data_IF_458007803614
#
_entry.id   IF_458007803614
#
_cell.length_a   1.000
_cell.length_b   1.000
_cell.length_c   1.000
_cell.angle_alpha   90.00
_cell.angle_beta   90.00
_cell.angle_gamma   90.00
#
_symmetry.space_group_name_H-M   'P 1'
#
loop_
_entity.id
_entity.type
_entity.pdbx_description
1 polymer ?
#
# COMPACT_ATOMS: atom_id res chain seq x y z
N UNK A 1 -18.41 8.70 32.00
CA UNK A 1 -18.73 9.34 30.99
C UNK A 1 -18.04 9.41 29.54
N UNK A 2 -19.43 9.06 29.16
CA UNK A 2 -19.34 8.98 27.37
C UNK A 2 -19.26 10.09 26.76
N UNK A 3 -18.31 10.82 26.52
CA UNK A 3 -17.98 11.68 25.48
C UNK A 3 -18.98 11.68 23.76
N UNK A 4 -19.94 12.41 24.37
CA UNK A 4 -20.48 12.25 22.77
C UNK A 4 -19.25 13.33 21.78
N UNK A 5 -19.55 12.29 21.12
CA UNK A 5 -18.66 12.97 19.52
C UNK A 5 -19.75 13.95 19.90
N UNK A 6 -18.96 15.40 18.53
CA UNK A 6 -19.54 16.46 18.25
C UNK A 6 -19.48 16.02 16.80
N UNK A 7 -20.94 15.55 16.00
CA UNK A 7 -20.98 14.77 14.61
C UNK A 7 -20.15 16.44 13.53
N UNK A 8 -20.72 17.40 14.38
CA UNK A 8 -20.79 18.49 13.70
C UNK A 8 -19.25 19.36 12.87
N UNK A 9 -18.41 18.84 14.31
CA UNK A 9 -16.81 18.94 13.90
C UNK A 9 -16.04 18.31 13.36
N UNK A 10 -16.31 16.64 13.37
CA UNK A 10 -15.79 16.34 11.96
C UNK A 10 -16.43 16.15 10.63
N UNK A 11 -17.58 16.71 10.77
CA UNK A 11 -17.76 17.12 9.28
C UNK A 11 -17.63 18.23 8.49
N UNK A 12 -16.56 18.85 9.42
CA UNK A 12 -16.43 19.90 8.40
C UNK A 12 -14.82 19.79 7.76
N UNK A 13 -14.03 18.89 8.70
CA UNK A 13 -12.92 18.50 8.35
C UNK A 13 -12.72 16.58 7.66
N UNK A 14 -13.83 16.44 7.33
CA UNK A 14 -13.76 14.98 6.41
C UNK A 14 -15.12 15.24 5.52
N UNK A 15 -15.00 15.20 3.77
CA UNK A 15 -15.85 14.70 3.39
C UNK A 15 -16.50 13.61 3.48
N UNK A 16 -16.17 12.65 3.93
CA UNK A 16 -16.62 10.80 3.77
C UNK A 16 -15.65 10.79 5.17
N UNK A 17 -16.72 9.33 6.12
CA UNK A 17 -15.63 8.09 6.99
C UNK A 17 -16.61 7.61 7.26
N UNK A 18 -15.61 6.42 7.57
CA UNK A 18 -16.64 5.22 8.00
C UNK A 18 -17.66 5.78 9.29
N UNK A 19 -18.05 4.20 9.59
CA UNK A 19 -18.39 4.67 11.13
C UNK A 19 -17.24 4.71 12.42
N UNK A 20 -17.53 5.61 13.30
CA UNK A 20 -16.74 6.21 14.15
C UNK A 20 -16.80 6.22 15.27
N UNK A 21 -15.97 5.54 16.34
CA UNK A 21 -14.70 4.88 16.43
C UNK A 21 -14.22 4.15 15.55
N UNK A 22 -13.17 3.80 14.77
CA UNK A 22 -12.64 2.76 13.96
C UNK A 22 -12.69 1.57 14.58
N UNK A 23 -13.38 0.35 14.63
CA UNK A 23 -13.26 -0.72 15.06
C UNK A 23 -12.13 -1.36 15.35
N UNK A 24 -11.19 -2.21 16.05
CA UNK A 24 -10.09 -3.31 15.97
C UNK A 24 -10.84 -4.05 15.26
N UNK A 25 -9.94 -4.34 13.93
CA UNK A 25 -9.79 -4.96 13.10
C UNK A 25 -8.97 -6.18 12.82
N UNK A 26 -7.87 -5.87 14.09
CA UNK A 26 -6.73 -6.99 13.97
C UNK A 26 -7.28 -8.91 14.09
N UNK A 27 -5.96 -9.46 13.07
CA UNK A 27 -6.16 -10.73 12.99
C UNK A 27 -5.53 -11.15 14.01
N UNK A 28 -5.04 -10.78 14.78
CA UNK A 28 -4.39 -11.08 15.99
C UNK A 28 -5.20 -10.68 17.51
N UNK A 29 -6.49 -10.60 17.33
CA UNK A 29 -6.99 -10.28 18.37
C UNK A 29 -6.73 -11.93 19.91
N UNK A 30 -6.83 -11.63 20.61
CA UNK A 30 -6.96 -13.11 22.18
C UNK A 30 -7.91 -12.91 22.97
N UNK A 31 -8.83 -14.06 22.83
CA UNK A 31 -9.20 -14.87 22.02
C UNK A 31 -9.29 -14.61 20.89
N UNK A 32 -8.87 -15.53 19.50
CA UNK A 32 -9.20 -15.69 18.43
C UNK A 32 -10.65 -15.45 18.22
N UNK A 33 -11.37 -14.55 17.11
CA UNK A 33 -12.67 -14.90 17.35
C UNK A 33 -12.64 -15.65 15.52
N UNK A 34 -13.54 -16.83 15.50
CA UNK A 34 -13.51 -18.03 14.13
C UNK A 34 -14.33 -17.42 13.23
N UNK A 35 -15.31 -16.30 13.56
CA UNK A 35 -16.48 -15.58 12.96
C UNK A 35 -16.18 -14.54 12.47
N UNK A 36 -14.95 -13.62 12.73
CA UNK A 36 -14.12 -12.67 12.21
C UNK A 36 -12.94 -13.15 11.29
N UNK A 37 -12.56 -14.24 11.84
CA UNK A 37 -11.21 -14.96 10.42
C UNK A 37 -11.70 -15.42 9.10
N UNK A 38 -13.06 -16.05 9.71
CA UNK A 38 -13.84 -16.66 8.42
C UNK A 38 -14.65 -15.48 7.61
N UNK A 39 -15.04 -14.21 8.11
CA UNK A 39 -15.22 -13.32 7.45
C UNK A 39 -13.95 -12.52 6.84
N UNK A 40 -13.01 -12.87 7.34
CA UNK A 40 -11.82 -12.13 6.75
C UNK A 40 -11.19 -12.94 5.74
N UNK A 41 -11.45 -14.12 5.35
CA UNK A 41 -10.73 -15.03 4.42
C UNK A 41 -11.72 -14.80 3.32
N UNK A 42 -12.95 -14.75 3.92
CA UNK A 42 -14.46 -14.70 2.10
C UNK A 42 -13.82 -13.64 1.84
N UNK A 43 -13.57 -12.43 2.77
CA UNK A 43 -13.77 -10.99 1.58
C UNK A 43 -12.41 -11.02 1.12
N UNK A 44 -11.32 -11.22 1.92
CA UNK A 44 -9.80 -10.78 1.04
C UNK A 44 -9.47 -11.81 -0.12
N UNK A 45 -10.31 -13.24 0.25
CA UNK A 45 -9.60 -14.70 -0.50
C UNK A 45 -11.02 -15.07 -1.86
N UNK A 46 -11.97 -15.19 -1.09
CA UNK A 46 -13.27 -16.23 -2.11
C UNK A 46 -14.09 -15.15 -2.36
N UNK A 47 -14.17 -14.08 -2.54
CA UNK A 47 -14.67 -12.80 -3.25
C UNK A 47 -13.86 -12.11 -4.14
N UNK A 48 -14.07 -11.06 -5.09
CA UNK A 48 -13.38 -10.59 -5.56
C UNK A 48 -13.04 -8.98 -5.22
N UNK A 49 -12.05 -9.00 -4.48
CA UNK A 49 -11.19 -8.67 -4.22
C UNK A 49 -9.44 -7.85 -4.34
N UNK A 50 -8.67 -6.68 -4.05
CA UNK A 50 -8.10 -6.13 -4.24
C UNK A 50 -6.47 -7.42 -4.52
N UNK A 51 -6.64 -7.99 -3.46
CA UNK A 51 -5.62 -9.45 -3.21
C UNK A 51 -6.00 -10.36 -4.36
N UNK A 52 -6.86 -11.20 -4.91
CA UNK A 52 -7.50 -11.93 -5.70
C UNK A 52 -7.22 -11.08 -7.15
N UNK A 53 -7.52 -9.91 -7.52
CA UNK A 53 -6.85 -9.04 -8.34
C UNK A 53 -5.64 -9.10 -8.97
N UNK A 54 -4.94 -8.64 -7.66
CA UNK A 54 -3.39 -8.81 -7.78
C UNK A 54 -3.05 -10.18 -8.08
N UNK A 55 -3.17 -11.06 -7.83
CA UNK A 55 -3.35 -12.35 -7.79
C UNK A 55 -3.29 -12.73 -9.28
N UNK A 56 -4.51 -12.69 -9.52
CA UNK A 56 -4.98 -13.02 -11.40
C UNK A 56 -4.09 -12.11 -11.98
N UNK A 57 -3.50 -10.92 -12.20
CA UNK A 57 -2.68 -10.22 -13.02
C UNK A 57 -1.28 -10.81 -12.23
N UNK A 58 -0.86 -11.07 -11.38
CA UNK A 58 0.51 -12.02 -11.26
C UNK A 58 0.63 -13.15 -12.11
N UNK A 59 -0.39 -13.83 -12.39
CA UNK A 59 -0.63 -15.32 -12.66
C UNK A 59 -0.67 -14.73 -14.27
N UNK A 60 -1.45 -13.79 -14.85
CA UNK A 60 -1.51 -13.88 -15.92
C UNK A 60 -0.42 -12.89 -16.71
N UNK A 61 0.50 -11.87 -15.98
CA UNK A 61 1.77 -11.51 -16.37
C UNK A 61 2.83 -12.63 -16.39
N UNK A 62 2.80 -13.40 -15.55
CA UNK A 62 4.08 -14.98 -15.51
C UNK A 62 3.78 -15.68 -16.75
N UNK A 63 2.41 -15.55 -17.07
CA UNK A 63 2.18 -16.16 -18.02
C UNK A 63 2.45 -15.89 -19.56
N UNK A 64 1.73 -14.81 -19.76
CA UNK A 64 2.19 -13.86 -20.89
C UNK A 64 3.22 -13.08 -21.23
N UNK A 65 3.87 -12.27 -20.23
CA UNK A 65 4.67 -11.34 -19.99
C UNK A 65 5.72 -11.30 -19.53
N UNK A 66 6.01 -11.73 -18.59
CA UNK A 66 7.02 -12.13 -17.95
C UNK A 66 8.34 -13.46 -18.74
N UNK A 67 10.03 -12.79 -18.86
CA UNK A 67 10.46 -14.17 -19.42
C UNK A 67 10.48 -15.54 -18.38
N UNK A 68 10.61 -16.36 -19.10
CA UNK A 68 10.87 -17.59 -18.66
C UNK A 68 12.54 -17.67 -17.39
N UNK A 69 12.28 -18.82 -16.63
CA UNK A 69 13.69 -18.41 -15.46
C UNK A 69 14.89 -19.07 -16.32
N UNK A 70 14.61 -20.33 -17.64
CA UNK A 70 15.71 -20.71 -18.33
C UNK A 70 16.46 -19.19 -19.03
N UNK A 71 15.43 -18.47 -19.50
CA UNK A 71 15.79 -17.41 -20.28
C UNK A 71 16.73 -15.59 -19.24
N UNK A 72 16.49 -15.71 -18.12
CA UNK A 72 16.78 -15.01 -16.91
C UNK A 72 17.92 -15.82 -16.50
N UNK A 73 18.98 -16.72 -16.72
CA UNK A 73 19.45 -17.62 -15.89
C UNK A 73 21.59 -16.19 -16.47
N UNK A 74 21.62 -15.53 -17.36
CA UNK A 74 22.45 -14.35 -17.15
C UNK A 74 21.99 -13.42 -17.61
N UNK A 75 22.58 -12.26 -17.00
CA UNK A 75 21.81 -10.62 -17.16
C UNK A 75 21.91 -10.21 -18.77
N UNK A 76 20.73 -9.99 -19.35
CA UNK A 76 20.80 -9.23 -20.84
C UNK A 76 20.00 -8.35 -20.95
N UNK A 77 20.05 -7.33 -21.41
CA UNK A 77 19.29 -5.95 -21.07
C UNK A 77 17.84 -5.91 -21.67
N UNK A 78 17.72 -7.15 -23.14
CA UNK A 78 16.12 -7.57 -23.22
C UNK A 78 15.26 -8.07 -21.96
N UNK A 79 15.46 -8.84 -21.33
CA UNK A 79 14.59 -9.36 -20.15
C UNK A 79 14.35 -8.46 -18.77
N UNK A 80 15.62 -7.55 -18.89
CA UNK A 80 15.45 -6.88 -17.64
C UNK A 80 14.50 -5.35 -18.01
N UNK A 81 14.91 -5.05 -19.47
CA UNK A 81 13.69 -3.97 -20.05
C UNK A 81 12.19 -4.35 -20.20
N UNK A 82 12.34 -5.79 -20.67
CA UNK A 82 10.89 -6.72 -20.69
C UNK A 82 10.16 -6.67 -19.10
N UNK A 83 10.76 -6.89 -18.12
CA UNK A 83 10.08 -6.82 -17.05
C UNK A 83 10.20 -5.34 -16.58
N UNK A 84 11.07 -4.10 -16.78
CA UNK A 84 10.77 -3.06 -16.66
C UNK A 84 9.21 -2.46 -17.20
N UNK A 85 9.05 -2.75 -18.80
CA UNK A 85 8.13 -2.11 -19.40
C UNK A 85 7.04 -2.89 -18.85
N UNK A 86 6.38 -4.52 -18.19
CA UNK A 86 5.41 -4.89 -17.73
C UNK A 86 5.45 -4.08 -16.30
N UNK A 87 6.22 -3.76 -15.50
CA UNK A 87 5.87 -3.07 -14.50
C UNK A 87 5.38 -2.03 -14.26
N UNK A 88 6.18 -0.87 -15.67
CA UNK A 88 5.53 0.16 -15.66
C UNK A 88 4.21 0.77 -16.41
N UNK A 89 3.76 -0.85 -16.97
CA UNK A 89 2.81 -0.59 -17.60
C UNK A 89 1.43 -1.08 -16.66
N UNK A 90 1.64 -1.91 -15.37
CA UNK A 90 0.88 -2.40 -14.79
C UNK A 90 0.61 -1.17 -13.69
N UNK A 91 1.94 -0.28 -13.14
CA UNK A 91 1.58 0.49 -12.68
C UNK A 91 1.17 1.83 -13.50
N UNK A 92 1.31 1.92 -14.65
CA UNK A 92 0.19 3.23 -14.94
C UNK A 92 -1.32 2.54 -15.54
N UNK A 93 -1.47 1.38 -16.14
CA UNK A 93 -2.86 0.63 -16.18
C UNK A 93 -3.34 1.20 -14.74
N UNK A 94 -2.94 0.94 -13.88
CA UNK A 94 -4.12 0.44 -12.60
C UNK A 94 -3.79 1.99 -11.83
N UNK A 95 -2.98 2.80 -11.43
CA UNK A 95 -2.45 4.08 -10.90
C UNK A 95 -3.32 5.18 -11.98
N UNK A 96 -2.66 4.99 -13.04
CA UNK A 96 -3.53 6.00 -14.22
C UNK A 96 -5.02 5.82 -14.60
N UNK A 97 -5.64 4.50 -14.39
CA UNK A 97 -6.85 3.93 -14.34
C UNK A 97 -7.63 4.69 -13.61
N UNK A 98 -7.37 4.70 -12.33
CA UNK A 98 -7.84 4.73 -11.04
C UNK A 98 -7.95 6.80 -11.15
N UNK A 99 -6.77 7.18 -11.15
CA UNK A 99 -6.92 8.42 -11.40
C UNK A 99 -8.00 8.92 -12.11
N UNK A 100 -7.53 7.93 -13.65
CA UNK A 100 -8.78 8.69 -14.75
C UNK A 100 -10.22 8.58 -14.61
N UNK A 101 -10.70 7.48 -13.80
CA UNK A 101 -11.71 7.24 -13.29
C UNK A 101 -12.28 8.26 -11.71
N UNK A 102 -11.48 8.32 -10.93
CA UNK A 102 -11.87 9.39 -9.82
C UNK A 102 -11.77 10.57 -9.95
N UNK A 103 -10.61 11.14 -10.80
CA UNK A 103 -10.38 12.52 -10.45
C UNK A 103 -10.53 12.83 -12.33
N UNK A 104 -10.14 12.37 -13.10
CA UNK A 104 -10.73 13.06 -14.85
C UNK A 104 -12.27 13.41 -14.81
N UNK A 105 -12.58 12.08 -14.96
CA UNK A 105 -13.94 11.62 -15.12
C UNK A 105 -14.78 11.86 -14.06
N UNK A 106 -14.54 11.93 -12.73
CA UNK A 106 -15.23 11.82 -11.25
C UNK A 106 -16.06 11.21 -11.52
N UNK A 107 -16.36 9.87 -12.30
CA UNK A 107 -17.62 8.75 -12.53
C UNK A 107 -18.18 8.97 -10.65
N UNK A 108 -17.49 8.71 -9.77
CA UNK A 108 -18.09 8.47 -8.21
C UNK A 108 -18.64 10.24 -7.97
N UNK A 109 -18.07 11.14 -8.37
CA UNK A 109 -17.91 12.31 -7.47
C UNK A 109 -17.40 12.38 -6.59
N UNK A 110 -18.11 12.86 -5.50
CA UNK A 110 -17.00 12.90 -3.47
C UNK A 110 -17.49 11.66 -3.12
N UNK A 111 -18.86 11.00 -3.32
CA UNK A 111 -18.98 9.86 -2.89
C UNK A 111 -18.07 8.72 -2.43
N UNK A 112 -18.05 8.77 -0.88
CA UNK A 112 -17.05 7.53 -0.53
C UNK A 112 -15.51 8.39 -0.41
N UNK A 113 -15.51 9.60 -1.21
CA UNK A 113 -14.23 10.59 -1.26
C UNK A 113 -13.43 10.94 0.84
N UNK A 114 -12.56 10.89 1.12
CA UNK A 114 -12.02 11.02 2.27
C UNK A 114 -12.06 12.77 2.54
N UNK A 115 -10.64 13.37 2.00
CA UNK A 115 -11.02 14.62 1.70
C UNK A 115 -11.80 15.40 0.64
N UNK A 116 -12.25 16.20 1.03
CA UNK A 116 -13.46 17.23 0.33
C UNK A 116 -12.41 18.10 -0.97
N UNK A 117 -11.48 18.40 -0.22
CA UNK A 117 -10.26 19.29 -1.20
C UNK A 117 -9.69 18.62 -2.62
N UNK A 118 -9.55 18.98 -3.66
CA UNK A 118 -9.27 19.11 -4.87
C UNK A 118 -6.87 18.28 -4.93
N UNK A 119 -7.02 17.47 -5.75
CA UNK A 119 -5.16 17.59 -5.46
C UNK A 119 -4.81 18.82 -6.31
N UNK A 120 -3.80 18.94 -5.23
CA UNK A 120 -2.73 20.38 -5.46
C UNK A 120 -2.55 20.57 -6.57
N UNK A 121 -2.94 21.96 -7.18
CA UNK A 121 -2.05 22.87 -8.41
C UNK A 121 -1.80 24.06 -8.50
N UNK A 122 -0.71 24.41 -8.65
CA UNK A 122 -0.08 25.61 -8.40
C UNK A 122 0.83 26.12 -7.40
N UNK A 123 1.06 25.60 -6.56
CA UNK A 123 1.24 25.41 -5.54
C UNK A 123 2.95 24.77 -5.56
N UNK A 124 3.75 25.91 -4.93
CA UNK A 124 5.55 25.29 -5.25
C UNK A 124 5.84 23.98 -4.18
N UNK A 125 5.01 23.87 -3.31
CA UNK A 125 5.86 23.10 -2.31
C UNK A 125 6.03 20.88 -3.72
N UNK A 126 5.32 21.84 -4.64
CA UNK A 126 5.58 20.58 -5.76
C UNK A 126 6.60 20.86 -6.79
N UNK A 127 7.29 19.81 -7.07
CA UNK A 127 8.57 19.98 -7.95
C UNK A 127 7.82 20.29 -9.31
N UNK A 128 6.75 20.49 -9.67
CA UNK A 128 5.90 20.57 -11.31
C UNK A 128 4.87 21.78 -10.98
N UNK A 129 5.10 21.96 -9.92
CA UNK A 129 3.81 22.87 -9.08
C UNK A 129 2.13 22.01 -9.19
N UNK A 130 2.35 21.08 -9.21
CA UNK A 130 1.23 20.14 -9.30
C UNK A 130 1.44 18.89 -8.34
N UNK A 131 0.68 18.47 -8.33
CA UNK A 131 0.94 16.86 -7.24
C UNK A 131 0.62 16.12 -7.76
N UNK A 132 -0.15 16.07 -9.08
CA UNK A 132 0.00 14.93 -9.95
C UNK A 132 0.89 14.55 -10.75
N UNK A 133 1.70 15.37 -11.30
CA UNK A 133 3.03 15.44 -11.73
C UNK A 133 4.06 14.93 -11.18
N UNK A 134 4.00 15.64 -10.11
CA UNK A 134 4.74 15.24 -8.59
C UNK A 134 4.68 13.71 -8.70
N UNK A 135 3.53 13.09 -8.42
CA UNK A 135 3.66 12.23 -7.49
C UNK A 135 3.94 10.90 -9.20
N UNK A 136 3.68 10.74 -10.39
CA UNK A 136 3.93 10.16 -11.52
C UNK A 136 5.68 10.47 -11.99
N UNK A 137 6.09 11.59 -11.61
CA UNK A 137 7.75 11.33 -11.66
C UNK A 137 8.72 10.54 -10.49
N UNK A 138 8.30 10.64 -9.22
CA UNK A 138 8.18 10.09 -8.45
C UNK A 138 7.96 7.86 -8.71
N UNK A 139 6.91 7.71 -8.56
CA UNK A 139 6.30 6.36 -8.71
C UNK A 139 7.21 5.95 -9.77
N UNK A 140 7.07 6.73 -10.97
CA UNK A 140 7.39 5.67 -12.39
C UNK A 140 9.08 6.10 -12.54
N UNK A 141 9.58 7.09 -11.96
CA UNK A 141 11.20 7.41 -12.20
C UNK A 141 12.02 6.54 -11.12
N UNK A 142 11.97 6.51 -9.88
CA UNK A 142 11.82 5.71 -9.04
C UNK A 142 11.49 4.65 -8.43
N UNK A 143 9.89 4.49 -8.06
CA UNK A 143 9.31 3.44 -7.69
C UNK A 143 9.45 2.08 -8.61
N UNK A 144 9.01 2.61 -10.10
CA UNK A 144 9.12 1.24 -10.68
C UNK A 144 10.28 0.65 -10.87
N UNK A 145 11.52 1.90 -10.79
CA UNK A 145 12.90 1.59 -11.62
C UNK A 145 13.24 0.15 -10.20
N UNK A 146 13.16 0.76 -9.33
CA UNK A 146 13.65 -0.02 -7.65
C UNK A 146 12.90 -1.15 -7.59
N UNK A 147 11.68 -1.21 -7.88
CA UNK A 147 10.39 -2.43 -8.00
C UNK A 147 11.07 -3.15 -8.94
N UNK A 148 11.66 -2.67 -10.21
CA UNK A 148 12.36 -3.78 -11.04
C UNK A 148 13.57 -3.75 -11.12
N UNK A 149 14.11 -3.46 -10.32
CA UNK A 149 15.67 -4.06 -10.13
C UNK A 149 15.49 -5.28 -8.32
N UNK A 150 14.34 -5.16 -7.34
CA UNK A 150 14.22 -6.12 -6.75
C UNK A 150 13.97 -7.78 -7.29
N UNK A 151 12.99 -7.19 -8.43
CA UNK A 151 12.37 -8.16 -9.20
C UNK A 151 13.44 -9.01 -10.12
N UNK A 152 14.18 -8.39 -10.70
CA UNK A 152 15.09 -8.82 -11.36
C UNK A 152 16.16 -9.69 -10.92
N UNK A 153 16.75 -9.40 -9.88
CA UNK A 153 17.62 -9.82 -8.97
C UNK A 153 17.07 -11.34 -8.09
N UNK A 154 15.88 -11.24 -7.85
CA UNK A 154 15.05 -12.20 -7.35
C UNK A 154 15.05 -12.91 -8.36
N UNK A 155 14.55 -13.18 -10.14
CA UNK A 155 13.95 -13.84 -10.88
C UNK A 155 15.34 -14.39 -11.16
N UNK A 156 16.73 -13.48 -11.33
CA UNK A 156 17.91 -14.25 -11.42
C UNK A 156 18.42 -15.31 -10.37
N UNK A 157 18.51 -14.70 -9.36
CA UNK A 157 18.74 -15.88 -8.22
C UNK A 157 18.14 -16.98 -8.31
N UNK A 158 16.84 -16.79 -8.81
CA UNK A 158 15.52 -18.09 -8.68
C UNK A 158 16.53 -19.24 -9.83
N UNK A 159 16.65 -18.03 -10.84
CA UNK A 159 16.93 -19.18 -12.07
C UNK A 159 18.33 -19.79 -11.85
N UNK A 160 18.91 -19.39 -10.87
CA UNK A 160 20.07 -19.82 -10.95
C UNK A 160 20.25 -20.62 -9.41
N UNK A 161 19.10 -20.84 -8.87
CA UNK A 161 19.04 -21.50 -8.28
C UNK A 161 19.87 -21.87 -6.20
N UNK A 162 20.37 -20.19 -6.52
CA UNK A 162 20.57 -19.28 -5.00
C UNK A 162 20.25 -19.29 -3.97
N UNK A 163 18.36 -19.22 -4.59
CA UNK A 163 17.18 -19.11 -3.22
C UNK A 163 15.99 -20.22 -3.47
N UNK A 164 15.90 -20.23 -2.68
CA UNK A 164 14.30 -21.50 -2.23
C UNK A 164 13.65 -21.64 -3.35
N UNK A 165 13.30 -22.49 -4.06
CA UNK A 165 11.93 -22.39 -4.89
C UNK A 165 11.39 -23.61 -4.51
N UNK A 166 9.89 -23.28 -4.93
CA UNK A 166 8.97 -24.08 -4.99
C UNK A 166 8.44 -24.86 -5.83
N UNK A 167 7.59 -25.83 -6.66
CA UNK A 167 6.99 -26.46 -7.66
C UNK A 167 5.83 -25.94 -7.35
N UNK A 168 4.91 -25.84 -8.10
CA UNK A 168 2.91 -25.96 -7.66
C UNK A 168 2.53 -27.26 -7.61
N UNK A 169 2.67 -27.69 -8.64
CA UNK A 169 2.32 -29.30 -8.56
C UNK A 169 2.61 -30.39 -7.54
N UNK A 170 4.07 -29.78 -7.01
CA UNK A 170 4.59 -30.98 -5.60
C UNK A 170 4.88 -30.00 -4.21
N UNK A 171 4.40 -28.79 -4.00
CA UNK A 171 3.90 -28.25 -3.21
C UNK A 171 3.01 -27.04 -3.10
N UNK A 172 1.54 -27.31 -3.29
CA UNK A 172 0.26 -26.71 -3.15
C UNK A 172 0.10 -25.92 -2.06
N UNK A 173 0.06 -26.63 -0.78
CA UNK A 173 -0.02 -25.91 0.48
C UNK A 173 0.93 -24.69 0.59
N UNK A 174 2.19 -24.96 0.74
CA UNK A 174 3.29 -24.15 0.81
C UNK A 174 3.27 -22.87 -0.45
N UNK A 175 2.12 -23.02 -1.53
CA UNK A 175 2.13 -22.13 -2.57
C UNK A 175 0.91 -21.51 -2.06
N UNK A 176 -0.16 -21.90 -1.47
CA UNK A 176 -1.53 -21.36 -0.89
C UNK A 176 -1.04 -20.32 0.54
N UNK A 177 -0.21 -20.84 1.23
CA UNK A 177 0.35 -20.31 2.27
C UNK A 177 1.01 -19.57 2.03
N UNK A 178 1.85 -19.34 0.87
CA UNK A 178 2.12 -17.92 0.64
C UNK A 178 1.98 -16.81 0.07
N UNK A 179 0.75 -17.22 -0.36
CA UNK A 179 -0.48 -16.22 -1.01
C UNK A 179 -1.21 -15.77 0.52
N UNK A 180 -1.32 -16.44 1.36
CA UNK A 180 -2.02 -15.90 2.19
C UNK A 180 -0.74 -14.92 3.54
N UNK A 181 0.17 -15.60 3.41
CA UNK A 181 1.33 -14.85 4.47
C UNK A 181 1.95 -13.71 4.25
N UNK A 182 2.00 -13.74 2.77
CA UNK A 182 3.04 -12.56 2.02
C UNK A 182 2.64 -11.12 2.30
N UNK A 183 1.04 -11.04 2.36
CA UNK A 183 0.46 -9.76 2.51
C UNK A 183 0.75 -9.46 4.20
N UNK A 184 0.38 -10.81 4.84
CA UNK A 184 0.80 -10.62 6.50
C UNK A 184 2.43 -10.39 6.58
N UNK A 185 3.40 -10.19 5.81
CA UNK A 185 4.69 -10.14 5.94
C UNK A 185 5.25 -8.94 5.73
N UNK A 186 4.29 -8.31 4.68
CA UNK A 186 4.32 -7.30 3.84
C UNK A 186 4.02 -6.36 4.92
N UNK A 187 2.66 -6.39 5.76
CA UNK A 187 2.14 -5.14 6.92
C UNK A 187 3.20 -5.48 8.35
N UNK A 188 3.59 -6.59 8.46
CA UNK A 188 4.41 -6.78 9.02
C UNK A 188 5.90 -5.36 9.32
N UNK A 189 6.46 -6.19 8.08
CA UNK A 189 7.80 -5.15 7.43
C UNK A 189 7.43 -3.69 7.19
N UNK A 190 6.17 -3.51 6.80
CA UNK A 190 5.72 -2.41 6.31
C UNK A 190 5.98 -1.15 7.75
N UNK A 191 5.00 -2.03 8.52
CA UNK A 191 5.26 -1.34 9.88
C UNK A 191 6.18 -0.59 10.37
N UNK A 192 7.29 -1.74 10.67
CA UNK A 192 8.48 -1.56 10.91
C UNK A 192 9.77 -0.53 10.38
N UNK A 193 9.31 -0.48 9.03
CA UNK A 193 10.23 0.44 7.63
C UNK A 193 9.48 1.91 8.10
N UNK A 194 8.14 1.79 7.96
CA UNK A 194 7.38 3.03 8.11
C UNK A 194 7.78 3.76 9.54
N UNK A 195 8.05 3.04 10.79
CA UNK A 195 8.14 3.67 11.71
C UNK A 195 9.63 3.78 11.95
N UNK A 196 11.07 3.49 11.33
CA UNK A 196 12.18 3.87 11.28
C UNK A 196 12.02 5.40 10.25
N UNK A 197 11.19 5.74 9.16
CA UNK A 197 11.30 6.92 8.19
C UNK A 197 10.52 7.65 8.89
N UNK A 198 9.69 7.61 10.56
CA UNK A 198 9.26 8.33 11.23
C UNK A 198 10.21 9.17 12.44
N UNK A 199 11.61 8.06 12.15
CA UNK A 199 12.68 9.05 13.27
C UNK A 199 12.65 10.59 12.67
N UNK A 200 12.95 11.58 13.28
CA UNK A 200 13.05 13.38 12.75
C UNK A 200 13.49 13.58 11.56
N UNK A 201 15.13 12.97 11.96
CA UNK A 201 16.39 13.50 10.29
C UNK A 201 15.54 12.38 9.51
N UNK A 202 15.24 11.39 9.32
CA UNK A 202 14.60 10.10 8.31
C UNK A 202 13.42 10.83 7.72
N UNK A 203 12.71 11.19 8.61
CA UNK A 203 11.48 12.05 8.09
C UNK A 203 11.81 13.50 7.32
N UNK A 204 12.48 14.25 8.00
CA UNK A 204 12.79 15.16 7.21
C UNK A 204 13.26 15.25 5.82
N UNK A 205 14.15 14.04 5.98
CA UNK A 205 14.83 14.64 4.42
C UNK A 205 14.47 13.19 3.50
N UNK A 206 14.13 12.24 3.94
CA UNK A 206 13.82 11.20 2.98
C UNK A 206 11.94 11.24 2.78
N UNK A 207 11.32 11.11 4.02
CA UNK A 207 10.01 10.58 4.30
C UNK A 207 8.77 11.81 3.86
N UNK A 208 9.48 13.15 4.04
CA UNK A 208 8.61 14.19 4.20
C UNK A 208 7.88 14.33 2.77
N UNK A 209 8.87 13.84 1.83
CA UNK A 209 8.07 13.69 0.50
C UNK A 209 7.34 12.90 0.34
N UNK A 210 6.47 11.59 0.79
CA UNK A 210 5.29 10.73 0.94
C UNK A 210 4.36 11.93 1.47
N UNK A 211 4.89 11.99 2.73
CA UNK A 211 4.18 13.19 3.36
C UNK A 211 3.60 14.13 2.90
N UNK A 212 4.08 15.42 2.18
CA UNK A 212 3.37 16.55 1.17
C UNK A 212 1.97 15.61 0.89
N UNK A 213 1.55 14.36 0.50
CA UNK A 213 0.28 13.87 0.30
C UNK A 213 -0.49 13.79 1.13
N UNK A 214 -0.88 14.66 2.18
CA UNK A 214 -1.95 15.01 3.22
C UNK A 214 -3.09 14.51 2.74
N UNK A 215 -3.63 15.07 1.19
CA UNK A 215 -4.68 14.96 0.55
C UNK A 215 -4.16 13.40 -0.51
N UNK A 216 -4.46 12.42 -0.61
CA UNK A 216 -3.91 10.95 -1.28
C UNK A 216 -4.89 11.56 -2.58
N UNK A 217 -3.97 10.43 -3.26
CA UNK A 217 -4.45 10.31 -5.27
C UNK A 217 -3.86 9.00 -5.14
N UNK A 218 -4.35 8.19 -5.99
CA UNK A 218 -3.46 6.96 -7.05
C UNK A 218 -2.12 6.59 -7.01
N UNK A 219 -1.61 8.14 -7.72
CA UNK A 219 -0.43 8.65 -7.68
C UNK A 219 0.42 8.40 -6.55
N UNK A 220 0.04 8.49 -5.70
CA UNK A 220 0.40 9.06 -4.25
C UNK A 220 1.69 7.84 -3.73
N UNK A 221 0.85 6.47 -3.53
CA UNK A 221 1.25 5.28 -3.19
C UNK A 221 2.37 4.86 -3.14
N UNK A 222 2.85 5.38 -4.41
CA UNK A 222 4.28 5.07 -5.06
C UNK A 222 5.41 6.18 -4.99
N UNK A 223 4.92 7.61 -4.52
CA UNK A 223 5.31 8.82 -4.43
C UNK A 223 6.07 9.54 -3.34
N UNK A 224 7.43 8.54 -3.21
CA UNK A 224 8.36 8.29 -2.17
C UNK A 224 10.02 8.61 -2.66
N UNK A 225 10.48 8.92 -1.58
CA UNK A 225 11.67 9.42 -1.92
C UNK A 225 12.87 8.23 -2.35
N UNK A 226 13.59 8.04 -2.98
CA UNK A 226 14.81 6.96 -3.44
C UNK A 226 15.07 5.50 -2.47
N UNK A 227 15.42 6.67 -1.31
CA UNK A 227 15.71 5.44 -0.07
C UNK A 227 14.80 5.39 0.44
N UNK A 228 13.39 5.93 0.69
CA UNK A 228 12.49 5.01 0.73
C UNK A 228 12.02 4.09 0.13
N UNK A 229 12.32 3.91 -0.98
CA UNK A 229 11.66 3.10 -1.49
C UNK A 229 12.78 1.63 -1.94
N UNK A 230 13.74 2.17 -1.60
CA UNK A 230 14.88 0.87 -1.10
C UNK A 230 14.30 -0.02 0.56
N UNK A 231 13.80 1.15 1.25
CA UNK A 231 13.42 0.37 2.49
C UNK A 231 11.85 -0.25 2.57
N UNK A 232 11.69 0.40 1.73
CA UNK A 232 9.62 -0.22 1.62
C UNK A 232 9.97 -1.36 0.58
N UNK A 233 10.97 -1.30 -0.57
CA UNK A 233 10.64 -2.70 -1.14
C UNK A 233 11.46 -3.79 -0.94
N UNK A 234 12.65 -3.72 0.15
CA UNK A 234 13.28 -4.44 0.79
C UNK A 234 12.00 -6.01 1.95
N UNK A 235 11.26 -5.16 1.89
CA UNK A 235 10.22 -6.37 1.92
C UNK A 235 10.54 -7.72 0.84
N UNK A 236 10.76 -7.51 -0.42
CA UNK A 236 10.91 -8.61 -1.29
C UNK A 236 12.26 -9.39 -0.65
N UNK A 237 12.73 -8.88 -0.19
CA UNK A 237 14.08 -10.27 0.52
C UNK A 237 13.60 -11.02 0.99
N UNK A 238 12.49 -11.49 1.50
CA UNK A 238 11.76 -12.45 2.29
C UNK A 238 11.76 -13.48 1.25
N UNK A 239 12.06 -13.65 -0.33
CA UNK A 239 12.37 -14.15 -1.12
C UNK A 239 13.27 -15.22 -1.65
N UNK A 240 14.50 -14.50 -0.36
CA UNK A 240 15.82 -15.33 -0.64
C UNK A 240 15.77 -16.09 0.92
N UNK A 241 14.85 -16.17 1.36
CA UNK A 241 14.71 -17.40 2.41
C UNK A 241 13.41 -18.38 2.63
N UNK A 242 12.42 -17.42 2.37
CA UNK A 242 11.30 -18.14 1.96
C UNK A 242 10.88 -18.56 0.80
N UNK A 243 10.33 -20.37 0.78
CA UNK A 243 10.50 -21.14 -0.90
C UNK A 243 9.21 -20.39 -1.77
N UNK A 244 9.85 -19.81 -2.23
CA UNK A 244 8.62 -19.55 -3.18
C UNK A 244 8.43 -19.84 -4.69
N UNK A 245 7.33 -19.71 -5.31
CA UNK A 245 7.16 -20.06 -6.93
C UNK A 245 6.97 -18.78 -7.62
N UNK A 246 7.55 -18.90 -8.55
CA UNK A 246 7.86 -16.87 -9.48
C UNK A 246 6.31 -16.34 -9.27
N UNK A 247 4.88 -16.79 -9.38
CA UNK A 247 3.75 -16.16 -8.94
C UNK A 247 3.63 -15.54 -7.69
N UNK A 248 4.24 -16.04 -7.07
CA UNK A 248 4.29 -15.26 -5.05
C UNK A 248 5.02 -13.93 -5.51
N UNK A 249 6.56 -14.51 -6.04
CA UNK A 249 7.19 -13.02 -6.04
C UNK A 249 6.38 -12.04 -6.82
N UNK A 250 5.86 -12.03 -8.14
CA UNK A 250 4.98 -11.11 -9.19
C UNK A 250 4.07 -10.70 -8.35
N UNK A 251 3.61 -11.58 -7.75
CA UNK A 251 2.10 -11.43 -6.81
C UNK A 251 2.45 -10.15 -5.57
N UNK A 252 3.92 -10.29 -4.82
CA UNK A 252 4.32 -9.39 -4.18
C UNK A 252 4.37 -8.24 -4.85
N UNK A 253 5.33 -7.99 -5.88
CA UNK A 253 5.45 -7.05 -6.72
C UNK A 253 4.30 -6.39 -7.02
N UNK A 254 3.05 -6.91 -7.64
CA UNK A 254 2.27 -6.35 -8.09
C UNK A 254 1.38 -5.33 -6.56
N UNK A 255 1.56 -6.66 -5.49
CA UNK A 255 0.86 -5.95 -4.25
C UNK A 255 1.77 -4.47 -3.84
N UNK A 256 3.16 -4.49 -3.77
CA UNK A 256 3.82 -3.10 -2.85
C UNK A 256 3.93 -1.93 -3.99
N UNK A 257 3.82 -2.56 -5.57
CA UNK A 257 3.68 -1.25 -6.34
C UNK A 257 2.56 -0.98 -6.88
N UNK A 258 1.75 -1.62 -7.63
CA UNK A 258 0.17 -1.39 -8.39
C UNK A 258 -0.49 -1.18 -7.41
N UNK A 259 -0.39 -2.08 -6.02
CA UNK A 259 -1.16 -2.31 -4.73
C UNK A 259 -0.94 -1.07 -3.98
N UNK A 260 -0.12 -0.44 -3.94
CA UNK A 260 -0.20 0.87 -3.41
C UNK A 260 -0.82 2.09 -4.11
N UNK A 261 -0.81 1.90 -5.36
CA UNK A 261 -1.81 3.24 -5.78
C UNK A 261 -3.39 2.54 -5.29
N UNK A 262 -3.84 1.34 -5.03
CA UNK A 262 -5.15 1.34 -4.57
C UNK A 262 -5.24 1.65 -3.67
N UNK A 263 -4.77 1.28 -2.53
CA UNK A 263 -4.77 1.83 -1.25
C UNK A 263 -4.53 3.29 -0.94
N UNK A 264 -4.63 3.98 -1.39
CA UNK A 264 -3.94 5.49 -1.85
C UNK A 264 -4.75 6.19 -2.80
N UNK A 265 -6.15 5.53 -3.55
CA UNK A 265 -7.42 6.10 -3.77
C UNK A 265 -7.89 7.63 -3.43
N UNK A 266 -7.53 7.63 -2.00
CA UNK A 266 -8.47 9.02 -1.33
C UNK A 266 -10.12 8.60 -1.30
N UNK A 267 -10.99 7.20 -1.78
CA UNK A 267 -11.58 6.92 -1.70
C UNK A 267 -12.05 5.59 -1.05
N UNK A 268 -12.90 4.95 -0.51
CA UNK A 268 -12.84 3.87 0.60
C UNK A 268 -13.27 2.96 -0.39
N UNK A 269 -14.28 2.54 -1.56
CA UNK A 269 -14.65 1.63 -2.43
C UNK A 269 -14.77 2.05 -3.49
N UNK A 270 -14.97 1.19 -4.46
CA UNK A 270 -15.30 1.53 -5.84
C UNK A 270 -16.56 0.94 -6.08
N UNK A 271 -17.84 2.36 -6.40
CA UNK A 271 -18.63 2.19 -7.01
C UNK A 271 -19.29 1.58 -8.07
N UNK A 272 -19.85 1.14 -8.64
CA UNK A 272 -20.18 0.98 -9.91
C UNK A 272 -21.42 0.57 -9.78
N UNK A 273 -22.71 1.35 -10.43
CA UNK A 273 -24.22 1.13 -10.45
C UNK A 273 -24.41 1.17 -8.97
N UNK A 274 -23.71 2.28 -8.26
CA UNK A 274 -24.50 2.59 -6.52
C UNK A 274 -24.02 1.61 -5.73
N UNK A 275 -23.70 0.66 -6.33
CA UNK A 275 -22.85 -0.71 -5.16
C UNK A 275 -21.44 -0.43 -5.09
N UNK A 276 -21.10 -0.55 -3.69
CA UNK A 276 -19.95 -1.39 -3.59
C UNK A 276 -19.18 -2.35 -3.93
N UNK A 277 -18.24 -2.50 -4.57
CA UNK A 277 -17.95 -3.37 -5.76
C UNK A 277 -16.23 -3.82 -5.16
N UNK A 278 -15.19 -2.75 -4.69
CA UNK A 278 -13.88 -3.29 -4.73
C UNK A 278 -13.39 -1.85 -3.52
N UNK A 279 -13.20 -2.84 -1.78
CA UNK A 279 -12.46 -2.01 -1.08
C UNK A 279 -11.07 -1.57 -1.63
N UNK A 280 -10.75 -0.34 -1.36
CA UNK A 280 -9.39 0.77 -1.94
C UNK A 280 -8.67 0.81 -0.73
N UNK A 281 -8.87 2.43 -0.75
CA UNK A 281 -8.37 3.29 0.50
C UNK A 281 -8.50 2.76 1.63
N UNK A 282 -8.15 3.04 2.77
CA UNK A 282 -8.36 2.66 4.10
C UNK A 282 -8.35 4.33 5.08
N UNK A 283 -9.60 4.59 5.66
CA UNK A 283 -9.72 6.06 6.04
C UNK A 283 -8.28 6.08 7.40
N UNK A 284 -8.08 4.56 7.39
CA UNK A 284 -7.28 4.39 8.85
C UNK A 284 -5.46 5.13 8.37
N UNK A 285 -5.49 5.11 6.97
CA UNK A 285 -4.25 5.15 6.33
C UNK A 285 -4.41 6.82 5.84
N UNK A 286 -5.42 7.22 5.43
CA UNK A 286 -6.07 8.95 5.50
C UNK A 286 -5.50 9.96 7.06
N UNK A 287 -5.71 9.00 7.92
CA UNK A 287 -5.55 9.89 9.30
C UNK A 287 -4.20 9.53 9.82
N UNK A 288 -3.27 8.41 9.09
CA UNK A 288 -2.16 8.54 9.08
C UNK A 288 -1.52 9.88 8.12
N UNK A 289 -1.94 10.28 6.79
CA UNK A 289 -1.56 11.24 6.14
C UNK A 289 -2.17 12.62 6.53
N UNK A 290 -2.96 12.75 7.05
CA UNK A 290 -3.38 13.89 7.98
C UNK A 290 -3.05 14.43 9.11
N UNK A 291 -2.37 13.43 9.90
CA UNK A 291 -1.84 13.31 11.31
C UNK A 291 -0.20 12.96 11.44
N UNK A 292 0.42 12.20 10.54
CA UNK A 292 1.38 11.93 10.82
C UNK A 292 1.76 11.05 11.80
N UNK A 293 1.77 11.47 13.31
CA UNK A 293 2.42 10.51 14.26
C UNK A 293 1.24 9.55 14.72
N UNK A 294 0.46 8.46 14.13
CA UNK A 294 -0.16 7.51 14.35
C UNK A 294 -0.23 7.15 12.94
N UNK A 295 -0.81 5.44 13.74
CA UNK A 295 -1.90 4.66 12.01
C UNK A 295 -0.70 4.24 11.40
N UNK A 296 0.71 4.07 11.46
CA UNK A 296 1.87 3.44 11.14
C UNK A 296 2.00 2.46 10.08
N UNK A 297 0.62 1.13 10.76
CA UNK A 297 0.73 0.10 9.89
C UNK A 297 -0.05 0.03 8.99
N UNK A 298 -1.00 -1.28 9.19
CA UNK A 298 -2.09 -1.69 8.40
C UNK A 298 -3.61 -1.47 9.76
N UNK A 299 -4.60 -1.51 9.29
CA UNK A 299 -6.03 -2.13 10.78
C UNK A 299 -5.85 -3.16 10.90
N UNK A 300 -5.36 -4.19 9.93
CA UNK A 300 -5.55 -5.84 9.66
C UNK A 300 -4.49 -5.81 11.24
N UNK A 301 -3.23 -5.39 11.40
CA UNK A 301 -2.34 -5.85 12.52
C UNK A 301 -2.11 -5.42 13.50
N UNK A 302 -2.19 -5.49 14.74
CA UNK A 302 -2.05 -5.20 15.85
C UNK A 302 -1.30 -4.41 16.56
N UNK A 303 0.06 -3.92 15.58
CA UNK A 303 1.07 -3.16 16.06
C UNK A 303 0.96 -1.50 16.38
N UNK A 304 -0.09 -1.00 16.12
CA UNK A 304 -0.29 0.42 16.39
C UNK A 304 -1.07 0.51 17.73
N UNK A 305 -1.80 -0.69 17.78
CA UNK A 305 -2.36 -0.38 19.19
C UNK A 305 -1.73 -0.71 20.53
N UNK A 306 -0.80 -1.79 19.97
CA UNK A 306 0.40 -2.67 21.07
C UNK A 306 1.01 -1.30 21.39
N UNK A 307 1.55 -0.30 20.22
CA UNK A 307 2.84 0.52 20.62
C UNK A 307 1.88 1.92 21.19
N UNK A 308 1.09 1.73 20.98
CA UNK A 308 -0.24 3.00 21.19
C UNK A 308 -0.11 4.35 20.59
N UNK A 309 -0.15 3.97 18.95
CA UNK A 309 -0.26 4.79 18.25
C UNK A 309 -1.99 5.17 17.43
N UNK A 310 -2.30 3.81 18.05
CA UNK A 310 -3.59 3.60 16.68
C UNK A 310 -4.21 4.99 17.08
N UNK A 311 -5.34 5.61 16.20
CA UNK A 311 -5.79 7.00 15.68
C UNK A 311 -7.25 6.00 15.71
N UNK A 312 -7.85 6.01 16.09
CA UNK A 312 -9.77 5.90 15.86
C UNK A 312 -10.30 6.76 15.31
N UNK A 313 -10.12 7.52 14.89
CA UNK A 313 -10.81 8.64 13.89
C UNK A 313 -11.59 9.47 15.27
N UNK A 314 -11.81 9.60 16.36
CA UNK A 314 -11.87 10.72 17.48
C UNK A 314 -11.71 11.37 17.83
N UNK A 315 -12.52 12.57 18.53
CA UNK A 315 -11.72 13.86 18.64
C UNK A 315 -10.72 13.65 19.96
N UNK A 316 -10.54 12.74 20.52
CA UNK A 316 -9.60 12.28 21.40
C UNK A 316 -8.46 11.21 21.02
N UNK A 317 -8.18 10.60 19.86
CA UNK A 317 -7.88 9.79 19.23
C UNK A 317 -6.92 11.10 18.16
N UNK A 318 -7.10 12.02 17.69
CA UNK A 318 -6.89 13.66 17.19
C UNK A 318 -5.69 14.36 18.07
N UNK A 319 -6.58 14.07 19.43
CA UNK A 319 -6.14 15.77 20.65
C UNK A 319 -4.69 14.84 21.10
N UNK A 320 -4.56 12.90 21.00
CA UNK A 320 -3.79 12.37 21.38
C UNK A 320 -2.39 12.21 20.36
N UNK A 321 -2.81 11.96 19.76
CA UNK A 321 -1.56 12.04 18.02
C UNK A 321 -1.41 13.60 18.44
N UNK A 322 -1.96 14.88 18.35
CA UNK A 322 -0.94 16.30 18.40
C UNK A 322 -0.46 16.16 19.55
N UNK A 323 -0.52 16.02 20.69
CA UNK A 323 0.10 15.64 22.12
C UNK A 323 1.08 14.99 22.06
N UNK A 324 1.42 13.75 21.44
CA UNK A 324 2.88 13.01 21.07
C UNK A 324 3.29 13.67 19.80
N UNK A 325 2.86 14.34 18.77
CA UNK A 325 3.58 15.34 17.83
C UNK A 325 4.83 16.19 18.27
N UNK A 326 3.71 17.46 19.53
CA UNK A 326 4.53 17.90 20.35
C UNK A 326 5.74 17.62 21.09
N UNK A 327 5.21 16.45 21.74
CA UNK A 327 6.63 16.19 22.69
C UNK A 327 7.48 15.23 21.09
N UNK A 328 7.78 14.75 20.66
CA UNK A 328 8.68 13.86 19.19
C UNK A 328 9.20 15.30 19.03
N UNK A 329 8.96 16.55 18.90
CA UNK A 329 9.75 17.63 18.13
C UNK A 329 9.98 18.79 19.08
N UNK A 330 9.53 18.46 19.91
CA UNK A 330 10.03 19.68 21.12
C UNK A 330 11.87 19.32 21.18
N UNK A 331 12.35 18.14 21.20
CA UNK A 331 13.62 18.61 21.17
C UNK A 331 14.80 18.73 20.20
N UNK A 332 14.36 19.28 18.79
CA UNK A 332 14.95 19.09 17.57
C UNK A 332 14.69 20.36 17.54
#
# INVERSE_FOLDING_TARGET
>A
MTNKINPDAMSREWNYHPELPLADSSLFKWPPDPRFLSRWVVRNWLTMSERVIMVLLATLCWWLFYPTLESVKTFAFGWVLQVWLVNLCLMIGIAGGLHYFFYIRKEQGKRLKFDHRDLARGNKLWNFSNQVHDNVFWSLGSGVLQLTMYQVVIMWLMANEYVPTINLSSNPILFVAGLVLLPIWSAFHFYWMHRLLHLPFIYKHVHSLHHRNVNIGPWSGLSMHPVEHLLYLSSLLIHFVFPSHPILVYFHVIYLGPGAAMTHTGYEDLLVRDKRRLALGTFYHQLHHRYYECNYGNQEMPWDRWFGTFHDGSDDGTQATRTRKKTMHRNI
#
